data_IF_820152987967
#
_entry.id   IF_820152987967
#
_cell.length_a   1.000
_cell.length_b   1.000
_cell.length_c   1.000
_cell.angle_alpha   90.00
_cell.angle_beta   90.00
_cell.angle_gamma   90.00
#
_symmetry.space_group_name_H-M   'P 1'
#
loop_
_entity.id
_entity.type
_entity.pdbx_description
1 polymer ?
#
# COMPACT_ATOMS: atom_id res chain seq x y z
N UNK A 1 0.52 26.59 -9.04
CA UNK A 1 -0.94 26.65 -9.04
C UNK A 1 -0.93 25.60 -7.84
N UNK A 2 -2.06 26.12 -6.74
CA UNK A 2 -1.75 25.31 -5.17
C UNK A 2 -2.67 24.20 -5.88
N UNK A 3 -2.28 22.83 -5.45
CA UNK A 3 -2.66 21.30 -6.04
C UNK A 3 -3.97 21.69 -4.86
N UNK A 4 -5.16 21.84 -5.28
CA UNK A 4 -6.16 22.24 -4.07
C UNK A 4 -6.63 20.80 -3.90
N UNK A 5 -6.35 20.63 -2.35
CA UNK A 5 -6.93 19.08 -1.66
C UNK A 5 -8.47 18.97 -2.73
N UNK A 6 -8.72 17.61 -3.30
CA UNK A 6 -9.82 17.33 -3.35
C UNK A 6 -9.77 16.10 -3.47
N UNK A 7 -11.01 15.60 -3.32
CA UNK A 7 -11.24 14.06 -3.08
C UNK A 7 -10.64 13.22 -4.32
N UNK A 8 -11.39 13.92 -5.34
CA UNK A 8 -11.21 13.45 -6.75
C UNK A 8 -9.84 12.65 -6.93
N UNK A 9 -8.55 13.49 -6.84
CA UNK A 9 -7.37 13.54 -6.84
C UNK A 9 -6.93 11.91 -6.42
N UNK A 10 -7.51 11.15 -5.50
CA UNK A 10 -7.32 10.29 -5.35
C UNK A 10 -7.71 9.02 -6.58
N UNK A 11 -8.60 9.00 -7.21
CA UNK A 11 -9.15 8.54 -8.46
C UNK A 11 -9.60 7.24 -8.20
N UNK A 12 -9.39 6.22 -8.63
CA UNK A 12 -9.69 4.96 -8.35
C UNK A 12 -9.25 4.10 -7.04
N UNK A 13 -9.51 3.38 -5.89
CA UNK A 13 -8.65 3.06 -5.01
C UNK A 13 -9.10 2.22 -4.90
N UNK A 14 -7.36 1.46 -5.35
CA UNK A 14 -6.86 -0.34 -5.27
C UNK A 14 -7.12 -0.60 -3.61
N UNK A 15 -8.28 -2.12 -3.20
CA UNK A 15 -8.07 -2.88 -2.68
C UNK A 15 -7.19 -3.86 -2.38
N UNK A 16 -6.14 -4.13 -1.66
CA UNK A 16 -5.66 -5.13 -1.02
C UNK A 16 -5.22 -6.08 -0.01
N UNK A 17 -5.23 -7.43 -0.26
CA UNK A 17 -4.72 -8.14 1.09
C UNK A 17 -3.57 -7.95 1.51
N UNK A 18 -3.65 -7.60 3.32
CA UNK A 18 -1.92 -7.55 3.29
C UNK A 18 -1.44 -9.25 3.21
N UNK A 19 -1.78 -9.79 2.99
CA UNK A 19 -0.86 -11.03 2.69
C UNK A 19 -0.33 -11.18 1.19
N UNK A 20 -0.14 -10.46 0.73
CA UNK A 20 0.21 -10.01 -0.87
C UNK A 20 1.74 -9.65 -0.12
N UNK A 21 2.60 -9.92 -1.29
CA UNK A 21 4.27 -10.22 -0.82
C UNK A 21 4.54 -9.08 -1.69
N UNK A 22 4.03 -8.42 -2.68
CA UNK A 22 4.44 -7.77 -4.02
C UNK A 22 3.39 -6.50 -3.56
N UNK A 23 3.44 -5.85 -2.45
CA UNK A 23 2.43 -4.82 -2.59
C UNK A 23 3.34 -3.23 -2.23
N UNK A 24 4.66 -3.70 -1.97
CA UNK A 24 6.25 -2.31 -2.14
C UNK A 24 6.68 -2.73 -4.06
N UNK A 25 6.21 -3.24 -4.78
CA UNK A 25 6.32 -3.10 -5.95
C UNK A 25 5.29 -2.33 -6.75
N UNK A 26 3.95 -2.41 -6.31
CA UNK A 26 2.61 -1.75 -6.56
C UNK A 26 2.99 0.01 -6.28
N UNK A 27 3.72 0.29 -4.72
CA UNK A 27 4.09 1.23 -4.14
C UNK A 27 5.17 2.35 -4.62
N UNK A 28 6.28 1.88 -4.46
CA UNK A 28 7.59 2.24 -4.98
C UNK A 28 7.84 2.09 -6.18
N UNK A 29 7.67 1.09 -7.17
CA UNK A 29 8.40 0.48 -8.27
C UNK A 29 7.02 0.79 -9.44
N UNK A 30 5.84 1.56 -9.23
CA UNK A 30 5.02 1.76 -10.62
C UNK A 30 4.51 0.51 -11.18
N UNK A 31 4.61 -0.40 -10.34
CA UNK A 31 4.23 -2.19 -10.83
C UNK A 31 2.63 -1.57 -11.85
N UNK A 32 2.04 -0.92 -11.11
CA UNK A 32 0.24 -0.56 -11.73
C UNK A 32 0.38 0.85 -12.21
N UNK A 33 0.66 1.21 -13.37
CA UNK A 33 -0.14 2.57 -13.87
C UNK A 33 -1.17 3.16 -13.75
N UNK A 34 -0.74 4.38 -12.74
CA UNK A 34 -1.66 5.21 -13.21
C UNK A 34 -2.72 5.12 -11.50
N UNK A 35 -1.62 4.41 -10.82
CA UNK A 35 -2.58 3.87 -9.06
C UNK A 35 -1.99 5.01 -8.27
N UNK A 36 -3.43 5.78 -7.78
CA UNK A 36 -2.85 7.21 -7.17
C UNK A 36 -3.63 6.41 -5.41
N UNK A 37 -4.26 5.40 -4.92
CA UNK A 37 -4.79 5.14 -4.01
C UNK A 37 -4.69 3.68 -3.64
N UNK A 38 -4.10 3.63 -2.48
CA UNK A 38 -4.17 2.01 -1.97
C UNK A 38 -5.13 1.86 -0.58
N UNK A 39 -5.59 0.67 -0.76
CA UNK A 39 -5.85 0.22 1.13
C UNK A 39 -4.95 -1.09 1.06
N UNK A 40 -4.84 -1.56 2.17
CA UNK A 40 -4.27 -2.33 2.58
C UNK A 40 -4.69 -3.00 3.61
N UNK A 41 -5.83 -3.59 3.08
CA UNK A 41 -6.49 -4.71 4.25
C UNK A 41 -6.06 -5.30 4.95
N UNK A 42 -7.00 -5.91 6.47
CA UNK A 42 -6.64 -6.79 7.29
C UNK A 42 -7.45 -7.45 7.83
N UNK A 43 -8.94 -6.77 6.83
CA UNK A 43 -10.18 -7.46 7.52
C UNK A 43 -10.52 -8.41 6.56
N UNK A 44 -12.07 -7.95 6.06
CA UNK A 44 -12.47 -8.73 4.85
C UNK A 44 -12.17 -9.35 3.25
N UNK A 45 -10.74 -9.04 3.60
CA UNK A 45 -9.73 -9.47 2.45
C UNK A 45 -8.92 -10.47 2.65
N UNK A 46 -8.62 -10.91 4.20
CA UNK A 46 -7.90 -11.76 5.31
C UNK A 46 -8.32 -12.73 5.38
N UNK A 47 -8.41 -14.40 5.56
CA UNK A 47 -8.62 -15.27 6.39
C UNK A 47 -8.63 -14.77 7.89
N UNK A 48 -9.18 -15.38 9.13
CA UNK A 48 -8.63 -15.27 10.67
C UNK A 48 -7.52 -16.08 10.73
N UNK A 49 -7.06 -17.35 9.85
CA UNK A 49 -5.99 -18.11 9.81
C UNK A 49 -4.99 -17.11 9.39
N UNK A 50 -5.21 -16.40 8.23
CA UNK A 50 -3.70 -15.49 7.90
C UNK A 50 -3.32 -14.65 8.36
N UNK A 51 -4.26 -13.96 9.66
CA UNK A 51 -3.85 -12.96 9.87
C UNK A 51 -2.50 -12.35 10.81
N UNK A 52 -1.86 -13.49 11.18
CA UNK A 52 -0.48 -13.57 11.82
C UNK A 52 0.48 -13.39 10.50
N UNK A 53 0.05 -14.17 9.09
CA UNK A 53 1.32 -13.29 8.32
C UNK A 53 0.56 -11.85 7.50
N UNK A 54 -0.50 -11.62 7.92
CA UNK A 54 -1.02 -10.68 7.36
C UNK A 54 -0.17 -9.28 7.69
N UNK A 55 -0.26 -9.57 9.37
CA UNK A 55 0.80 -8.83 9.85
C UNK A 55 1.83 -8.48 10.07
N UNK A 56 2.53 -9.64 9.63
CA UNK A 56 3.96 -9.88 9.71
C UNK A 56 4.68 -8.93 8.10
N UNK A 57 3.39 -9.12 6.92
CA UNK A 57 3.82 -8.74 5.87
C UNK A 57 3.72 -7.23 6.25
N UNK A 58 2.42 -6.95 6.50
CA UNK A 58 2.55 -5.27 6.78
C UNK A 58 3.60 -4.82 7.47
N UNK A 59 3.98 -5.24 8.48
CA UNK A 59 5.26 -4.56 9.31
C UNK A 59 6.78 -4.74 7.88
N UNK A 60 7.06 -5.88 7.59
CA UNK A 60 8.10 -5.31 6.70
C UNK A 60 8.03 -4.63 5.48
N UNK A 61 6.59 -4.70 4.98
CA UNK A 61 6.31 -3.20 4.17
C UNK A 61 6.07 -2.05 4.58
N UNK A 62 5.76 -1.99 5.93
CA UNK A 62 5.81 -0.44 6.48
C UNK A 62 7.81 -0.23 6.65
N UNK A 63 8.29 -1.04 7.20
CA UNK A 63 9.94 -0.74 7.20
C UNK A 63 10.33 -0.53 6.02
N UNK A 64 10.30 -1.31 4.50
CA UNK A 64 10.45 -1.25 3.38
C UNK A 64 10.52 0.57 3.06
N UNK A 65 8.73 0.67 2.97
CA UNK A 65 8.75 1.90 2.96
C UNK A 65 9.10 3.26 3.47
N UNK A 66 9.57 3.23 4.93
CA UNK A 66 10.11 4.18 5.46
C UNK A 66 11.41 4.41 5.15
N UNK A 67 11.99 3.30 4.88
CA UNK A 67 13.75 2.92 4.43
C UNK A 67 13.68 3.42 3.38
N UNK A 68 12.84 3.58 2.34
CA UNK A 68 13.30 4.40 0.69
C UNK A 68 12.53 5.56 1.21
N UNK A 69 11.56 6.13 1.71
CA UNK A 69 11.43 7.55 2.44
C UNK A 69 12.69 8.25 2.86
N UNK A 70 13.88 7.78 3.64
CA UNK A 70 14.35 7.98 4.18
C UNK A 70 16.04 8.05 2.90
N UNK A 71 16.05 7.24 2.05
CA UNK A 71 17.12 7.25 1.06
C UNK A 71 16.59 8.37 0.29
N UNK A 72 15.46 9.01 0.09
CA UNK A 72 14.90 9.81 -0.68
C UNK A 72 15.33 11.36 -0.28
N UNK A 73 15.83 11.44 0.78
CA UNK A 73 16.03 12.67 1.82
C UNK A 73 17.62 13.25 1.69
#
# INVERSE_FOLDING_TARGET
MKNRLSPWNLGATLYMPATREDIADAVLHGKIPGLRSLVICLEDAVSEADIPVALKNLEHLLHELSNSMHSLG
#
